data_IF_426580608815
#
_entry.id   IF_426580608815
#
_cell.length_a   1.000
_cell.length_b   1.000
_cell.length_c   1.000
_cell.angle_alpha   90.00
_cell.angle_beta   90.00
_cell.angle_gamma   90.00
#
_symmetry.space_group_name_H-M   'P 1'
#
loop_
_entity.id
_entity.type
_entity.pdbx_description
1 polymer ?
#
# COMPACT_ATOMS: atom_id res chain seq x y z
N UNK A 1 21.36 -33.22 24.97
CA UNK A 1 21.74 -31.51 24.94
C UNK A 1 20.18 -31.24 24.00
N UNK A 2 19.59 -30.37 24.66
CA UNK A 2 17.89 -30.40 24.49
C UNK A 2 18.44 -28.36 24.50
N UNK A 3 18.47 -28.36 22.94
CA UNK A 3 18.10 -27.34 22.26
C UNK A 3 16.28 -26.24 22.43
N UNK A 4 16.94 -25.83 23.70
CA UNK A 4 15.56 -24.38 23.75
C UNK A 4 15.64 -23.92 22.64
N UNK A 5 14.57 -23.53 22.08
CA UNK A 5 14.16 -22.38 20.97
C UNK A 5 13.74 -21.46 21.96
N UNK A 6 14.80 -20.43 21.64
CA UNK A 6 14.36 -18.88 22.19
C UNK A 6 13.36 -18.20 21.98
N UNK A 7 12.03 -18.07 21.99
CA UNK A 7 10.98 -18.03 21.33
C UNK A 7 10.65 -15.79 21.72
N UNK A 8 11.63 -15.75 22.64
CA UNK A 8 12.01 -14.33 22.90
C UNK A 8 12.52 -13.55 22.15
N UNK A 9 12.45 -13.67 20.63
CA UNK A 9 12.57 -12.59 19.70
C UNK A 9 11.43 -11.98 19.13
N UNK A 10 11.45 -10.60 19.54
CA UNK A 10 10.27 -9.30 19.85
C UNK A 10 10.95 -8.89 18.36
N UNK A 11 11.40 -8.81 17.44
CA UNK A 11 12.04 -8.68 16.21
C UNK A 11 11.26 -9.63 15.54
N UNK A 12 10.76 -8.59 14.63
CA UNK A 12 10.57 -9.48 13.39
C UNK A 12 11.39 -9.96 12.69
N UNK A 13 10.61 -11.10 11.96
CA UNK A 13 12.13 -12.05 11.38
C UNK A 13 12.72 -11.26 10.22
N UNK A 14 13.63 -11.47 10.16
CA UNK A 14 14.67 -10.77 9.07
C UNK A 14 13.91 -10.77 7.70
N UNK A 15 13.19 -12.15 7.48
CA UNK A 15 12.63 -12.78 6.11
C UNK A 15 11.32 -11.75 5.77
N UNK A 16 10.90 -11.00 7.27
CA UNK A 16 9.35 -10.29 6.83
C UNK A 16 9.48 -8.87 6.50
N UNK A 17 10.81 -8.39 7.49
CA UNK A 17 11.42 -7.48 6.63
C UNK A 17 12.16 -6.86 5.49
N UNK A 18 12.98 -8.51 4.73
CA UNK A 18 13.29 -8.63 3.35
C UNK A 18 11.83 -8.50 2.63
N UNK A 19 10.80 -8.92 3.14
CA UNK A 19 10.03 -9.36 2.19
C UNK A 19 9.38 -7.94 1.56
N UNK A 20 9.05 -6.84 3.22
CA UNK A 20 8.21 -5.71 3.06
C UNK A 20 8.92 -4.71 2.07
N UNK A 21 10.55 -4.52 2.45
CA UNK A 21 11.05 -3.80 1.56
C UNK A 21 11.82 -4.09 0.60
N UNK A 22 11.96 -5.33 0.44
CA UNK A 22 12.77 -6.15 -0.61
C UNK A 22 12.40 -5.30 -2.35
N UNK A 23 12.00 -4.88 -2.62
CA UNK A 23 11.64 -4.30 -3.84
C UNK A 23 12.85 -2.91 -3.84
N UNK A 24 12.12 -1.77 -2.77
CA UNK A 24 13.51 -0.88 -2.46
C UNK A 24 14.80 -1.54 -2.15
N UNK A 25 14.99 -2.44 -1.67
CA UNK A 25 16.35 -2.97 -0.79
C UNK A 25 17.39 -3.17 -2.30
N UNK A 26 16.56 -3.98 -3.10
CA UNK A 26 16.98 -4.83 -4.77
C UNK A 26 16.76 -4.27 -5.94
N UNK A 27 15.27 -3.39 -6.22
CA UNK A 27 15.35 -2.39 -7.16
C UNK A 27 15.96 -1.26 -7.54
N UNK A 28 15.84 -1.18 -8.77
CA UNK A 28 16.07 0.35 -9.15
C UNK A 28 15.26 1.33 -9.12
N UNK A 29 15.06 2.27 -8.88
CA UNK A 29 13.99 3.64 -8.96
C UNK A 29 13.17 3.49 -10.14
N UNK A 30 13.77 3.68 -11.62
CA UNK A 30 13.16 3.56 -12.64
C UNK A 30 12.64 2.22 -12.85
N UNK A 31 13.10 0.78 -12.10
CA UNK A 31 12.43 -0.49 -11.93
C UNK A 31 11.11 -0.46 -11.65
N UNK A 32 11.21 -0.26 -10.36
CA UNK A 32 9.96 0.64 -9.49
C UNK A 32 8.95 1.22 -10.38
N UNK A 33 9.39 2.43 -10.33
CA UNK A 33 8.59 3.13 -10.87
C UNK A 33 7.86 2.34 -12.17
N UNK A 34 8.47 1.67 -13.35
CA UNK A 34 7.60 1.23 -14.13
C UNK A 34 7.08 -0.31 -13.98
N UNK A 35 7.20 -0.62 -12.77
CA UNK A 35 6.41 -1.98 -12.02
C UNK A 35 5.26 -1.43 -12.03
N UNK A 36 5.17 -0.36 -10.94
CA UNK A 36 4.07 0.34 -10.47
C UNK A 36 3.14 1.08 -11.58
N UNK A 37 3.66 1.40 -12.78
CA UNK A 37 3.01 2.19 -13.55
C UNK A 37 2.23 0.67 -14.49
N UNK A 38 2.70 -0.01 -14.49
CA UNK A 38 2.14 -1.43 -15.31
C UNK A 38 1.29 -1.73 -14.67
N UNK A 39 1.32 -1.62 -12.97
CA UNK A 39 -0.02 -2.54 -12.54
C UNK A 39 -1.12 -1.92 -12.38
N UNK A 40 -0.93 -0.09 -12.24
CA UNK A 40 -2.27 0.79 -12.34
C UNK A 40 -2.57 0.74 -13.64
N UNK A 41 -1.65 0.84 -14.52
CA UNK A 41 -2.53 0.46 -15.96
C UNK A 41 -3.02 -0.70 -16.04
N UNK A 42 -2.95 -1.97 -15.79
CA UNK A 42 -3.80 -3.06 -15.40
C UNK A 42 -4.91 -3.11 -15.07
N UNK A 43 -5.09 -2.36 -13.67
CA UNK A 43 -6.14 -1.95 -13.14
C UNK A 43 -7.39 -1.16 -13.91
N UNK A 44 -7.06 -0.57 -14.38
CA UNK A 44 -7.65 0.71 -15.23
C UNK A 44 -8.10 -0.16 -16.40
N UNK A 45 -6.97 -0.85 -17.61
CA UNK A 45 -7.64 -1.29 -18.54
C UNK A 45 -8.60 -2.72 -18.39
N UNK A 46 -8.96 -2.92 -17.00
CA UNK A 46 -10.11 -4.28 -16.31
C UNK A 46 -11.00 -3.25 -15.63
N UNK A 47 -11.05 -2.21 -15.91
CA UNK A 47 -12.17 -1.29 -14.91
C UNK A 47 -12.67 -1.32 -14.00
N UNK A 48 -11.46 -2.03 -13.04
CA UNK A 48 -11.45 -2.12 -11.71
C UNK A 48 -11.76 -1.15 -11.24
N UNK A 49 -12.76 -0.81 -10.01
CA UNK A 49 -12.99 0.47 -9.52
C UNK A 49 -12.09 0.65 -8.30
N UNK A 50 -11.23 1.67 -8.30
CA UNK A 50 -9.66 1.89 -6.92
C UNK A 50 -9.37 2.92 -6.20
N UNK A 51 -10.52 2.99 -5.24
CA UNK A 51 -10.46 3.64 -4.15
C UNK A 51 -8.81 3.63 -3.37
N UNK A 52 -8.54 4.53 -3.28
CA UNK A 52 -7.12 4.89 -2.46
C UNK A 52 -7.72 5.63 -1.02
N UNK A 53 -7.06 4.79 -0.01
CA UNK A 53 -7.48 5.88 1.15
C UNK A 53 -6.03 6.03 1.96
N UNK A 54 -5.56 7.20 2.31
CA UNK A 54 -4.58 8.02 2.79
C UNK A 54 -4.94 8.54 4.15
N UNK A 55 -3.27 8.94 5.07
CA UNK A 55 -3.59 9.86 6.40
C UNK A 55 -3.01 11.14 5.82
N UNK A 56 -2.84 11.60 4.99
CA UNK A 56 -2.99 13.06 4.41
C UNK A 56 -2.80 13.18 2.99
N UNK A 57 -3.36 14.46 2.54
CA UNK A 57 -4.11 14.81 1.39
C UNK A 57 -2.38 14.54 0.56
N UNK A 58 -2.57 13.68 -0.65
CA UNK A 58 -1.80 13.27 -1.40
C UNK A 58 -1.08 15.14 -2.46
N UNK A 59 0.56 14.97 -2.80
CA UNK A 59 1.34 16.22 -3.41
C UNK A 59 0.42 15.91 -4.44
N UNK A 60 0.01 17.37 -5.39
CA UNK A 60 -0.64 17.46 -6.73
C UNK A 60 -0.40 16.91 -8.07
N UNK A 61 1.22 16.59 -7.56
CA UNK A 61 2.32 15.50 -8.47
C UNK A 61 2.08 14.38 -9.04
N UNK A 62 1.55 13.94 -7.72
CA UNK A 62 1.69 12.23 -6.76
C UNK A 62 -0.06 11.83 -7.92
N UNK A 63 -0.71 12.67 -7.46
CA UNK A 63 -2.36 12.71 -7.77
C UNK A 63 -2.22 12.75 -9.48
N UNK A 64 -1.78 13.88 -9.94
CA UNK A 64 -1.62 13.63 -11.70
C UNK A 64 -0.96 12.91 -12.14
N UNK A 65 0.06 12.17 -12.20
CA UNK A 65 0.25 11.05 -12.24
C UNK A 65 -0.68 9.43 -12.02
N UNK A 66 -1.13 9.59 -10.51
CA UNK A 66 -2.22 8.26 -10.31
C UNK A 66 -3.53 8.57 -11.54
N UNK A 67 -3.93 9.70 -11.75
CA UNK A 67 -4.89 9.80 -12.35
C UNK A 67 -4.39 9.54 -14.38
N UNK A 68 -3.26 10.08 -14.65
CA UNK A 68 -3.42 9.28 -15.85
C UNK A 68 -3.25 7.85 -15.85
N UNK A 69 -3.03 7.20 -15.26
CA UNK A 69 -3.42 5.57 -15.23
C UNK A 69 -4.61 5.03 -14.81
N UNK A 70 -5.31 5.97 -13.87
CA UNK A 70 -6.80 5.44 -13.18
C UNK A 70 -7.49 6.82 -13.42
N UNK A 71 -8.35 7.61 -13.78
CA UNK A 71 -9.01 8.48 -14.47
C UNK A 71 -10.17 8.64 -13.41
N UNK A 72 -10.71 7.57 -12.79
CA UNK A 72 -12.23 7.81 -12.36
C UNK A 72 -11.32 7.22 -10.45
N UNK A 73 -10.04 7.40 -10.11
CA UNK A 73 -9.94 7.01 -8.98
C UNK A 73 -10.38 7.94 -8.15
N UNK A 74 -11.24 7.27 -6.55
CA UNK A 74 -11.63 7.64 -5.60
C UNK A 74 -10.14 8.39 -4.18
N UNK A 75 -9.98 8.80 -4.18
CA UNK A 75 -9.13 9.05 -3.01
C UNK A 75 -9.39 9.75 -1.61
N UNK A 76 -9.71 8.75 -0.84
CA UNK A 76 -10.07 9.57 0.79
C UNK A 76 -9.06 9.70 1.85
N UNK A 77 -8.90 10.81 1.85
CA UNK A 77 -8.30 11.47 3.39
C UNK A 77 -8.82 11.22 4.66
N UNK A 78 -7.95 9.73 5.33
CA UNK A 78 -8.55 9.40 6.75
C UNK A 78 -7.55 10.11 7.78
N UNK A 79 -7.41 11.04 8.15
CA UNK A 79 -6.31 11.48 9.32
C UNK A 79 -6.06 10.71 10.65
N UNK A 80 -4.76 10.21 10.78
CA UNK A 80 -4.35 9.29 11.81
C UNK A 80 -3.51 8.52 11.65
N UNK A 81 -3.90 7.17 12.16
CA UNK A 81 -2.40 6.41 11.62
C UNK A 81 -2.06 5.85 10.37
N UNK A 82 -0.68 5.09 9.80
CA UNK A 82 -0.41 4.66 8.50
C UNK A 82 -1.66 3.50 8.38
N UNK A 83 -1.86 2.54 9.37
CA UNK A 83 -2.45 1.70 9.35
C UNK A 83 -4.09 2.12 9.58
N UNK A 84 -4.66 2.46 8.80
CA UNK A 84 -6.35 2.86 9.46
C UNK A 84 -7.33 2.30 9.49
N UNK A 85 -6.90 0.41 8.64
CA UNK A 85 -7.85 -0.49 9.05
C UNK A 85 -7.56 -1.02 11.15
N UNK A 86 -6.10 -0.60 11.09
CA UNK A 86 -6.04 -0.87 12.58
C UNK A 86 -6.24 0.00 13.52
N UNK A 87 -6.74 1.44 13.05
CA UNK A 87 -7.04 2.75 14.13
C UNK A 87 -8.18 2.68 13.98
N UNK A 88 -9.28 2.70 12.68
CA UNK A 88 -10.39 3.28 12.35
C UNK A 88 -11.32 1.82 11.80
N UNK A 89 -11.18 0.28 11.84
CA UNK A 89 -11.67 -0.16 11.43
C UNK A 89 -13.31 -0.16 11.01
N UNK A 90 -13.94 0.31 11.53
CA UNK A 90 -15.38 0.27 11.35
C UNK A 90 -15.47 1.54 10.52
N UNK A 91 -14.51 2.64 9.88
CA UNK A 91 -14.76 3.68 8.97
C UNK A 91 -14.33 2.94 7.87
N UNK A 92 -13.47 2.11 7.79
CA UNK A 92 -13.05 1.68 6.63
C UNK A 92 -13.77 0.47 5.85
N UNK A 93 -14.41 -0.10 7.14
CA UNK A 93 -15.66 -1.23 6.68
C UNK A 93 -16.59 -0.59 6.02
N UNK A 94 -17.16 0.76 6.65
CA UNK A 94 -18.11 1.40 5.52
C UNK A 94 -17.86 1.41 4.21
N UNK A 95 -16.22 2.10 3.88
CA UNK A 95 -16.07 2.38 2.89
C UNK A 95 -15.68 1.18 1.65
N UNK A 96 -16.05 0.19 2.48
CA UNK A 96 -16.04 -0.93 1.54
C UNK A 96 -17.26 -1.66 1.16
N UNK A 97 -18.70 -1.28 1.85
CA UNK A 97 -20.15 -1.18 1.42
C UNK A 97 -20.57 -0.02 0.35
N UNK A 98 -19.83 0.81 0.29
CA UNK A 98 -19.97 2.16 -0.58
C UNK A 98 -19.75 2.23 -1.66
N UNK A 99 -19.00 0.95 -1.90
CA UNK A 99 -18.48 1.05 -3.90
C UNK A 99 -19.24 0.34 -4.69
#
# INVERSE_FOLDING_TARGET
>A
MTMTRDFDDDRPPLVLLHGYWGEILHGSDEAIAAQRSRDLLSIGERNIAYRWVTSSEPPARYLAWLTEALPEIEVTVLPGSHFPHLAEPATIARLLVTG
#
